data_IF_580994246460
#
_entry.id   IF_580994246460
#
_cell.length_a   1.000
_cell.length_b   1.000
_cell.length_c   1.000
_cell.angle_alpha   90.00
_cell.angle_beta   90.00
_cell.angle_gamma   90.00
#
_symmetry.space_group_name_H-M   'P 1'
#
loop_
_entity.id
_entity.type
_entity.pdbx_description
1 polymer ?
#
# COMPACT_ATOMS: atom_id res chain seq x y z
N UNK A 1 -23.84 -19.22 14.22
CA UNK A 1 -24.11 -18.36 13.22
C UNK A 1 -23.08 -17.06 13.06
N UNK A 2 -21.61 -17.43 12.70
CA UNK A 2 -20.85 -16.38 12.65
C UNK A 2 -20.69 -15.50 11.49
N UNK A 3 -21.14 -14.18 11.91
CA UNK A 3 -21.57 -13.14 11.36
C UNK A 3 -20.13 -12.66 10.61
N UNK A 4 -18.83 -12.50 10.69
CA UNK A 4 -18.11 -12.15 10.03
C UNK A 4 -17.89 -11.72 8.48
N UNK A 5 -18.36 -10.61 8.02
CA UNK A 5 -18.34 -10.87 6.63
C UNK A 5 -16.87 -11.27 6.28
N UNK A 6 -16.26 -12.24 5.54
CA UNK A 6 -15.31 -13.03 4.55
C UNK A 6 -14.20 -11.53 4.68
N UNK A 7 -13.11 -11.18 5.68
CA UNK A 7 -12.16 -10.22 4.87
C UNK A 7 -11.44 -11.23 4.49
N UNK A 8 -11.24 -12.05 3.67
CA UNK A 8 -10.45 -13.64 2.48
C UNK A 8 -11.07 -13.21 1.46
N UNK A 9 -11.78 -12.20 1.18
CA UNK A 9 -11.95 -12.33 -0.90
C UNK A 9 -11.29 -11.56 -1.48
N UNK A 10 -9.78 -10.80 -1.13
CA UNK A 10 -9.33 -9.83 -1.31
C UNK A 10 -7.80 -10.58 -1.70
N UNK A 11 -7.42 -10.84 -2.72
CA UNK A 11 -6.25 -11.59 -3.25
C UNK A 11 -4.71 -10.39 -2.73
N UNK A 12 -4.96 -9.35 -3.06
CA UNK A 12 -3.40 -8.56 -2.60
C UNK A 12 -3.89 -7.39 -1.93
N UNK A 13 -3.47 -6.75 -1.09
CA UNK A 13 -3.56 -5.45 -0.58
C UNK A 13 -2.80 -4.33 -0.97
N UNK A 14 -3.08 -3.42 -1.52
CA UNK A 14 -2.16 -2.66 -1.97
C UNK A 14 -2.50 -1.78 -0.47
N UNK A 15 -1.25 -0.99 0.18
CA UNK A 15 -1.23 0.02 1.40
C UNK A 15 -0.57 1.40 0.54
N UNK A 16 -1.27 2.48 0.72
CA UNK A 16 -0.91 3.62 0.78
C UNK A 16 -0.29 4.68 1.85
N UNK A 17 0.79 5.51 1.71
CA UNK A 17 0.83 5.90 3.14
C UNK A 17 -0.39 7.24 3.08
N UNK A 18 -0.35 7.90 2.28
CA UNK A 18 -1.68 8.74 2.08
C UNK A 18 -3.02 8.61 1.32
N UNK A 19 -3.73 9.35 1.89
CA UNK A 19 -5.55 9.19 1.14
C UNK A 19 -5.56 9.46 -0.23
N UNK A 20 -4.70 10.11 -0.54
CA UNK A 20 -4.47 10.40 -2.09
C UNK A 20 -4.37 9.62 -2.63
N UNK A 21 -3.01 9.32 -2.28
CA UNK A 21 -2.62 7.90 -2.90
C UNK A 21 -3.36 6.97 -3.34
N UNK A 22 -3.83 6.00 -2.00
CA UNK A 22 -4.75 5.46 -2.01
C UNK A 22 -5.88 5.52 -2.79
N UNK A 23 -6.74 7.22 -3.42
CA UNK A 23 -7.66 7.12 -3.87
C UNK A 23 -7.46 7.01 -5.61
N UNK A 24 -6.30 8.05 -5.66
CA UNK A 24 -5.32 7.45 -7.20
C UNK A 24 -5.58 5.83 -7.64
N UNK A 25 -5.31 5.34 -6.67
CA UNK A 25 -4.69 3.67 -7.25
C UNK A 25 -6.35 2.97 -7.47
N UNK A 26 -7.41 3.62 -6.31
CA UNK A 26 -8.88 3.16 -6.48
C UNK A 26 -9.02 3.45 -8.02
N UNK A 27 -9.50 4.61 -8.08
CA UNK A 27 -9.06 5.30 -9.79
C UNK A 27 -9.04 4.49 -10.84
N UNK A 28 -7.48 4.07 -10.96
CA UNK A 28 -6.84 3.68 -11.60
C UNK A 28 -7.34 1.93 -11.80
N UNK A 29 -7.80 1.03 -10.66
CA UNK A 29 -7.92 -0.31 -11.14
C UNK A 29 -9.10 -0.50 -11.82
N UNK A 30 -9.45 -1.44 -12.37
CA UNK A 30 -11.13 -1.56 -12.84
C UNK A 30 -11.90 -2.60 -12.01
N UNK A 31 -13.21 -2.55 -11.59
CA UNK A 31 -14.28 -2.42 -11.48
C UNK A 31 -13.83 -4.28 -10.83
N UNK A 32 -13.50 -5.07 -12.12
CA UNK A 32 -13.12 -5.88 -12.21
C UNK A 32 -11.70 -6.49 -10.84
N UNK A 33 -11.05 -5.80 -11.35
CA UNK A 33 -9.83 -5.70 -9.78
C UNK A 33 -10.02 -5.41 -8.85
N UNK A 34 -10.80 -4.65 -8.55
CA UNK A 34 -11.52 -4.03 -6.90
C UNK A 34 -12.19 -5.11 -6.47
N UNK A 35 -12.84 -6.49 -7.65
CA UNK A 35 -13.37 -7.56 -6.43
C UNK A 35 -11.94 -8.60 -5.96
N UNK A 36 -10.87 -7.89 -6.34
CA UNK A 36 -9.68 -8.94 -5.79
C UNK A 36 -8.42 -7.96 -4.96
N UNK A 37 -8.52 -7.05 -5.13
CA UNK A 37 -7.73 -5.93 -4.61
C UNK A 37 -8.35 -5.02 -3.98
N UNK A 38 -7.75 -5.05 -2.81
CA UNK A 38 -7.96 -4.36 -1.34
C UNK A 38 -7.49 -2.92 -1.49
N UNK A 39 -7.46 -1.78 -1.77
CA UNK A 39 -6.13 -0.57 -1.38
C UNK A 39 -7.07 0.04 0.08
N UNK A 40 -5.62 0.47 1.30
CA UNK A 40 -5.87 0.66 2.11
C UNK A 40 -4.72 2.06 2.40
N UNK A 41 -5.65 2.54 3.37
CA UNK A 41 -4.36 4.32 3.77
C UNK A 41 -3.87 4.06 5.01
N UNK A 42 -2.62 3.95 5.26
CA UNK A 42 -2.34 4.00 6.92
C UNK A 42 -2.44 5.78 7.30
N UNK A 43 -2.60 6.47 6.81
CA UNK A 43 -2.54 7.72 7.25
C UNK A 43 -1.33 8.55 7.58
N UNK A 44 -0.48 8.06 6.63
CA UNK A 44 1.51 8.21 7.28
C UNK A 44 1.92 7.14 7.55
N UNK A 45 3.18 6.95 7.27
CA UNK A 45 4.36 6.12 7.47
C UNK A 45 3.89 5.65 8.85
N UNK A 46 4.43 5.84 10.16
CA UNK A 46 4.29 5.38 11.53
C UNK A 46 2.82 4.50 11.52
N UNK A 47 1.97 4.44 10.44
CA UNK A 47 0.97 3.23 11.44
C UNK A 47 1.26 2.36 10.10
N UNK A 48 2.05 2.11 9.76
CA UNK A 48 2.52 0.58 8.44
C UNK A 48 2.40 -0.44 9.17
N UNK A 49 2.95 -0.01 10.84
CA UNK A 49 3.17 -1.37 11.41
C UNK A 49 1.91 -1.84 11.92
N UNK A 50 0.82 -0.66 12.20
CA UNK A 50 -0.56 -1.28 12.78
C UNK A 50 -1.65 -1.52 12.22
N UNK A 51 -1.38 -1.94 10.91
CA UNK A 51 -1.98 -3.03 9.84
C UNK A 51 -2.13 -4.22 10.83
N UNK A 52 -3.67 -4.18 10.87
CA UNK A 52 -3.63 -5.39 11.19
C UNK A 52 -4.20 -6.72 10.37
N UNK A 53 -3.73 -8.45 10.57
CA UNK A 53 -3.50 -9.23 9.95
C UNK A 53 -5.13 -9.67 9.44
N UNK A 54 -6.54 -9.37 10.39
CA UNK A 54 -7.50 -9.80 9.85
C UNK A 54 -8.04 -8.53 8.53
N UNK A 55 -7.55 -7.06 8.20
CA UNK A 55 -7.75 -6.24 7.42
C UNK A 55 -6.72 -6.37 5.98
N UNK A 56 -5.95 -7.49 6.07
CA UNK A 56 -5.12 -7.73 5.04
C UNK A 56 -4.49 -8.80 4.26
N UNK A 57 -4.62 -8.96 3.15
CA UNK A 57 -4.50 -9.94 2.82
C UNK A 57 -2.81 -10.94 2.62
N UNK A 58 -2.46 -12.25 2.36
CA UNK A 58 -1.23 -12.58 2.52
C UNK A 58 -0.28 -12.15 1.55
N UNK A 59 -0.78 -11.55 0.23
CA UNK A 59 0.26 -10.51 -0.31
C UNK A 59 -0.22 -9.08 -0.04
N UNK A 60 0.89 -8.39 0.67
CA UNK A 60 0.62 -6.91 0.51
C UNK A 60 1.63 -6.37 -0.33
N UNK A 61 1.50 -5.36 -0.79
CA UNK A 61 2.13 -4.28 -1.61
C UNK A 61 1.85 -2.49 -1.24
N UNK A 62 3.04 -2.58 -0.52
CA UNK A 62 3.21 -0.83 0.20
C UNK A 62 3.80 -0.38 -0.83
N UNK A 63 2.55 0.97 -1.16
CA UNK A 63 2.67 1.84 -1.99
C UNK A 63 3.25 3.22 -1.33
N UNK A 64 4.65 3.44 -1.57
CA UNK A 64 5.20 4.53 -0.77
C UNK A 64 5.57 5.45 -1.66
N UNK A 65 5.38 6.73 -1.27
CA UNK A 65 5.31 8.42 -1.60
C UNK A 65 7.02 8.40 -1.73
N UNK A 66 7.56 9.16 -3.02
CA UNK A 66 8.66 9.38 -2.82
C UNK A 66 9.34 10.69 -2.31
N UNK A 67 9.95 10.25 -1.29
CA UNK A 67 10.35 11.45 -0.14
C UNK A 67 11.89 11.97 -0.58
N UNK A 68 12.29 11.66 -1.76
CA UNK A 68 13.87 11.81 -1.71
C UNK A 68 14.71 10.87 -1.03
N UNK A 69 13.59 9.94 -0.33
CA UNK A 69 15.01 8.91 0.13
C UNK A 69 14.58 7.86 -0.15
N UNK A 70 15.55 6.85 -0.26
CA UNK A 70 14.95 5.44 -0.55
C UNK A 70 14.37 4.60 0.65
N UNK A 71 13.28 4.35 0.46
CA UNK A 71 12.67 3.45 1.40
C UNK A 71 13.14 2.49 2.00
N UNK A 72 14.37 1.50 1.51
CA UNK A 72 15.35 1.21 2.10
C UNK A 72 16.00 1.23 2.97
N UNK A 73 16.38 2.56 3.02
CA UNK A 73 16.81 3.54 4.16
C UNK A 73 16.09 4.14 5.06
N UNK A 74 14.61 4.03 5.09
CA UNK A 74 13.63 4.41 5.90
C UNK A 74 13.32 2.89 7.12
N UNK A 75 13.96 3.09 8.25
CA UNK A 75 13.94 2.27 9.43
C UNK A 75 12.63 2.10 10.03
N UNK A 76 11.61 2.88 9.80
CA UNK A 76 10.05 2.67 9.76
C UNK A 76 9.63 1.70 8.65
N UNK A 77 9.94 1.80 7.72
CA UNK A 77 9.60 1.04 6.52
C UNK A 77 9.73 -0.64 6.53
N UNK A 78 11.19 -0.42 6.96
CA UNK A 78 11.90 -1.42 6.88
C UNK A 78 11.29 -2.55 8.41
N UNK A 79 10.96 -1.89 9.53
CA UNK A 79 10.46 -2.64 10.78
C UNK A 79 9.20 -3.24 10.07
N UNK A 80 8.30 -2.08 9.59
CA UNK A 80 6.95 -2.40 9.14
C UNK A 80 7.08 -3.33 8.19
N UNK A 81 7.72 -3.68 7.50
CA UNK A 81 8.25 -4.87 6.04
C UNK A 81 8.42 -6.04 7.26
N UNK A 82 9.56 -6.27 8.07
CA UNK A 82 9.81 -6.59 8.88
C UNK A 82 8.88 -7.60 10.26
N UNK A 83 7.81 -6.92 10.48
CA UNK A 83 6.83 -7.21 11.81
C UNK A 83 5.63 -7.59 10.37
N UNK A 84 5.14 -7.53 9.19
CA UNK A 84 4.13 -7.69 7.99
C UNK A 84 4.84 -9.13 7.76
N UNK A 85 6.27 -9.39 7.56
CA UNK A 85 6.80 -10.93 7.15
C UNK A 85 6.43 -11.63 8.33
N UNK A 86 7.25 -11.41 9.66
CA UNK A 86 7.18 -12.15 10.38
C UNK A 86 6.38 -12.46 10.83
N UNK A 87 4.83 -11.69 10.63
CA UNK A 87 2.86 -12.64 10.71
C UNK A 87 3.33 -13.72 9.54
N UNK A 88 4.11 -13.45 8.66
CA UNK A 88 3.52 -14.43 7.70
C UNK A 88 3.27 -13.74 6.01
N UNK A 89 3.30 -12.77 5.99
CA UNK A 89 2.75 -12.02 5.10
C UNK A 89 3.57 -11.69 3.83
N UNK A 90 3.58 -12.40 2.59
CA UNK A 90 4.35 -11.37 1.45
C UNK A 90 4.17 -10.18 1.41
N UNK A 91 5.24 -9.36 1.95
CA UNK A 91 5.26 -7.35 1.26
C UNK A 91 6.16 -7.68 0.34
N UNK A 92 5.83 -6.78 -0.45
CA UNK A 92 6.56 -6.22 -2.05
C UNK A 92 6.28 -5.04 -1.79
N UNK A 93 7.12 -3.86 -1.64
CA UNK A 93 6.81 -2.12 -1.95
C UNK A 93 7.05 -1.50 -2.96
N UNK A 94 6.36 -1.08 -3.50
CA UNK A 94 6.94 -0.02 -5.01
C UNK A 94 6.61 1.35 -4.91
N UNK A 95 7.75 2.39 -5.43
CA UNK A 95 7.86 3.80 -5.19
C UNK A 95 8.19 4.48 -6.84
N UNK A 96 7.51 5.50 -7.23
CA UNK A 96 7.61 5.91 -8.49
C UNK A 96 9.14 6.88 -8.24
N UNK A 97 9.44 6.77 -9.93
CA UNK A 97 10.59 6.82 -10.15
C UNK A 97 10.49 8.63 -10.41
N UNK A 98 11.25 8.97 -9.80
CA UNK A 98 11.88 10.74 -10.23
C UNK A 98 11.28 11.01 -11.36
N UNK A 99 10.10 11.76 -11.73
CA UNK A 99 10.46 12.61 -12.81
C UNK A 99 10.91 14.01 -12.89
N UNK A 100 11.87 13.43 -13.92
CA UNK A 100 12.57 14.89 -14.54
C UNK A 100 13.50 15.91 -12.61
N UNK A 101 13.88 14.36 -12.06
CA UNK A 101 14.47 14.72 -10.71
C UNK A 101 13.43 15.60 -9.60
N UNK A 102 12.33 15.76 -9.56
CA UNK A 102 11.24 16.35 -8.97
C UNK A 102 10.74 14.38 -7.92
N UNK A 103 10.06 14.78 -6.78
CA UNK A 103 9.52 14.33 -5.85
C UNK A 103 8.38 14.23 -7.10
N UNK A 104 7.55 12.78 -7.29
CA UNK A 104 6.87 12.71 -8.18
C UNK A 104 6.22 11.61 -6.87
N UNK A 105 4.64 11.90 -6.65
CA UNK A 105 4.01 11.08 -6.03
C UNK A 105 3.08 10.30 -7.36
N UNK A 106 2.28 9.08 -6.73
CA UNK A 106 1.78 8.16 -7.75
C UNK A 106 0.34 9.34 -8.27
N UNK A 107 -0.05 9.92 -7.10
CA UNK A 107 -1.12 11.02 -7.77
C UNK A 107 -0.45 11.83 -9.14
N UNK A 108 0.51 12.29 -8.94
CA UNK A 108 1.17 13.09 -9.66
C UNK A 108 0.98 12.38 -11.08
N UNK A 109 1.49 11.04 -11.30
CA UNK A 109 1.13 10.39 -12.03
C UNK A 109 0.03 10.10 -12.65
N UNK A 110 -0.84 9.80 -12.04
CA UNK A 110 -2.31 9.69 -12.42
C UNK A 110 -2.94 11.13 -12.91
N UNK A 111 -2.43 12.28 -12.70
CA UNK A 111 -2.79 13.53 -13.15
C UNK A 111 -2.27 13.71 -14.76
N UNK A 112 -1.09 13.07 -14.51
CA UNK A 112 -0.50 13.38 -16.21
C UNK A 112 -0.29 12.28 -17.52
N UNK A 113 -1.65 11.59 -17.20
CA UNK A 113 -1.81 10.59 -18.35
C UNK A 113 -2.75 10.77 -18.34
#
# INVERSE_FOLDING_TARGET
>A
MNLTPDIKSHKITLVAEGVETALSIKDAISEAQKAHIQVLSTLGKSNLSNISDDRSADRIILVLDNDKQDWRQDKTIQIAIKQMEQRGKSVRCIQPTLLNGQKTDYNDLAKAG
#
